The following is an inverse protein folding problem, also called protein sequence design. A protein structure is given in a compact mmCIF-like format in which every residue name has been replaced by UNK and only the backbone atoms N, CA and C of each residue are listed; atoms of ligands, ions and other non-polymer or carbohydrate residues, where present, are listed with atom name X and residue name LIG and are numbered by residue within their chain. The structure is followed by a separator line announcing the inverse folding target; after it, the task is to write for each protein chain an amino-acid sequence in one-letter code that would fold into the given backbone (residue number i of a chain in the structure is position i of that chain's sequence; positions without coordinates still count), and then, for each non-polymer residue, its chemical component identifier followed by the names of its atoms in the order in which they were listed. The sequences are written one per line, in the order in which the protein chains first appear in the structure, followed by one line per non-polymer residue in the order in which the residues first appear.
data_IF_020584143956
#
_entry.id   IF_020584143956
#
_cell.length_a   1.000
_cell.length_b   1.000
_cell.length_c   1.000
_cell.angle_alpha   90.00
_cell.angle_beta   90.00
_cell.angle_gamma   90.00
#
_symmetry.space_group_name_H-M   'P 1'
#
loop_
_entity.id
_entity.type
_entity.pdbx_description
1 polymer ?
#
# COMPACT_ATOMS: atom_id res chain seq x y z
N UNK A 1 -40.65 13.12 -10.36
CA UNK A 1 -40.58 12.00 -11.15
C UNK A 1 -39.96 12.70 -13.08
N UNK A 2 -38.54 12.92 -13.07
CA UNK A 2 -38.05 12.96 -14.42
C UNK A 2 -36.65 12.81 -13.97
N UNK A 3 -36.25 11.79 -14.80
CA UNK A 3 -34.97 11.52 -15.70
C UNK A 3 -33.95 12.25 -15.63
N UNK A 4 -32.19 11.65 -16.14
CA UNK A 4 -32.19 10.78 -16.72
C UNK A 4 -30.90 9.64 -16.15
N UNK A 5 -30.67 8.65 -16.53
CA UNK A 5 -29.50 7.59 -16.90
C UNK A 5 -28.21 8.52 -17.37
N UNK A 6 -26.79 7.67 -17.05
CA UNK A 6 -26.34 7.27 -17.52
C UNK A 6 -25.12 6.53 -17.14
N UNK A 7 -24.97 5.46 -17.41
CA UNK A 7 -24.05 4.03 -16.38
C UNK A 7 -23.00 4.20 -17.51
N UNK A 8 -21.70 4.85 -17.04
CA UNK A 8 -20.25 4.68 -18.21
C UNK A 8 -19.99 2.93 -17.60
N UNK A 9 -19.73 2.08 -18.55
CA UNK A 9 -18.49 0.85 -18.25
C UNK A 9 -17.30 1.50 -19.09
N UNK A 10 -16.25 1.12 -17.88
CA UNK A 10 -15.07 1.23 -18.07
C UNK A 10 -14.36 -0.04 -18.58
N UNK A 11 -14.30 -0.01 -19.87
CA UNK A 11 -13.39 -1.72 -20.14
C UNK A 11 -11.80 -0.87 -19.96
N UNK A 12 -11.07 -1.87 -19.27
CA UNK A 12 -9.29 -2.00 -19.75
C UNK A 12 -8.83 -3.21 -20.05
N UNK A 13 -8.34 -3.28 -20.93
CA UNK A 13 -7.23 -4.00 -21.23
C UNK A 13 -6.31 -4.43 -20.59
N UNK A 14 -5.96 -6.03 -20.38
CA UNK A 14 -5.05 -6.52 -20.35
C UNK A 14 -3.56 -6.22 -20.08
N UNK A 15 -2.57 -5.58 -19.88
CA UNK A 15 -0.75 -5.61 -19.95
C UNK A 15 -0.23 -6.67 -18.99
N UNK A 16 -0.39 -8.13 -19.55
CA UNK A 16 0.94 -8.98 -19.35
C UNK A 16 2.41 -8.87 -19.00
N UNK A 17 2.77 -8.76 -18.70
CA UNK A 17 4.47 -8.67 -18.54
C UNK A 17 5.25 -9.80 -17.43
N UNK A 18 5.60 -10.66 -18.38
CA UNK A 18 6.09 -11.74 -18.26
C UNK A 18 8.00 -11.20 -18.21
N UNK A 19 8.45 -11.51 -17.01
CA UNK A 19 10.32 -11.95 -17.44
C UNK A 19 10.27 -13.08 -16.26
N UNK A 20 10.74 -14.02 -16.74
CA UNK A 20 11.43 -15.06 -17.19
C UNK A 20 12.96 -14.59 -16.42
N UNK A 21 13.74 -14.37 -15.88
CA UNK A 21 15.44 -14.85 -14.98
C UNK A 21 15.64 -15.79 -14.25
N UNK A 22 16.26 -17.11 -14.27
CA UNK A 22 16.96 -17.51 -13.91
C UNK A 22 18.48 -17.07 -14.29
N UNK A 23 19.92 -17.20 -13.36
CA UNK A 23 20.57 -18.81 -13.48
C UNK A 23 20.83 -19.18 -12.48
N UNK A 24 21.40 -20.36 -12.69
CA UNK A 24 21.99 -21.81 -12.60
C UNK A 24 23.65 -21.47 -11.91
N UNK A 25 24.00 -22.50 -10.57
CA UNK A 25 25.10 -22.47 -10.93
C UNK A 25 26.17 -21.60 -10.05
N UNK A 26 26.57 -21.83 -8.79
CA UNK A 26 28.31 -22.21 -9.04
C UNK A 26 28.68 -22.65 -7.67
N UNK A 27 29.34 -23.88 -7.57
CA UNK A 27 29.78 -23.99 -6.01
C UNK A 27 31.04 -23.44 -5.13
N UNK A 28 31.41 -23.45 -4.37
CA UNK A 28 32.77 -23.86 -3.77
C UNK A 28 32.72 -24.17 -2.23
N UNK A 29 33.19 -25.39 -2.32
CA UNK A 29 33.55 -25.17 -0.55
C UNK A 29 35.06 -25.27 -0.79
N UNK A 30 35.41 -24.69 0.88
CA UNK A 30 37.14 -24.50 0.60
C UNK A 30 37.58 -25.96 1.68
N UNK A 31 38.37 -27.08 1.20
CA UNK A 31 38.65 -27.92 1.81
C UNK A 31 40.16 -27.52 2.38
N UNK A 32 40.30 -27.46 3.78
CA UNK A 32 41.64 -27.12 4.59
C UNK A 32 41.97 -28.63 5.58
N UNK A 33 42.86 -28.94 5.42
CA UNK A 33 43.88 -30.18 6.43
C UNK A 33 44.42 -29.70 7.51
N UNK A 34 43.87 -30.84 8.05
CA UNK A 34 44.76 -31.95 9.32
C UNK A 34 45.11 -30.23 10.51
N UNK A 35 44.65 -31.44 12.06
CA UNK A 35 45.84 -31.45 12.46
C UNK A 35 45.31 -32.41 13.42
N UNK A 36 45.34 -34.22 13.95
CA UNK A 36 45.18 -34.44 14.86
C UNK A 36 46.50 -34.67 16.03
N UNK A 37 46.09 -34.37 17.43
CA UNK A 37 46.76 -35.06 18.07
C UNK A 37 45.86 -35.34 19.17
N UNK A 38 46.01 -36.69 19.57
CA UNK A 38 45.50 -37.51 21.02
C UNK A 38 45.85 -37.36 22.21
N UNK A 39 45.11 -36.86 22.97
CA UNK A 39 44.85 -37.00 24.36
C UNK A 39 44.08 -37.88 24.89
N UNK A 40 44.59 -39.02 25.35
CA UNK A 40 44.34 -40.04 26.42
C UNK A 40 43.89 -40.07 27.60
N UNK A 41 42.84 -40.30 28.20
CA UNK A 41 42.22 -40.48 29.29
C UNK A 41 41.58 -39.13 29.78
N UNK A 42 39.91 -39.24 30.70
CA UNK A 42 39.46 -39.19 31.92
C UNK A 42 38.12 -39.53 31.79
N UNK A 43 37.50 -40.41 31.68
CA UNK A 43 36.01 -40.45 31.53
C UNK A 43 35.83 -42.11 32.52
N UNK A 44 35.97 -41.56 33.99
CA UNK A 44 35.16 -42.10 35.03
C UNK A 44 34.37 -41.28 35.69
N UNK A 45 33.52 -42.00 35.72
CA UNK A 45 32.38 -41.98 36.92
C UNK A 45 31.71 -40.80 37.26
N UNK A 46 30.49 -40.74 36.56
CA UNK A 46 29.34 -40.15 37.24
C UNK A 46 27.85 -41.17 36.33
N UNK A 47 27.71 -42.48 36.74
CA UNK A 47 26.37 -43.21 36.66
C UNK A 47 25.40 -42.56 38.10
N UNK A 48 24.71 -41.80 37.35
CA UNK A 48 23.34 -41.33 37.67
C UNK A 48 22.69 -42.23 37.60
N UNK A 49 21.46 -42.77 37.93
CA UNK A 49 20.81 -43.61 37.25
C UNK A 49 19.28 -43.02 37.04
N UNK A 50 18.63 -42.95 37.01
CA UNK A 50 17.30 -43.01 36.06
C UNK A 50 17.52 -41.35 35.55
N UNK A 51 17.24 -42.40 33.74
CA UNK A 51 16.58 -41.45 32.59
C UNK A 51 17.02 -41.38 31.32
N UNK A 52 17.98 -41.52 30.91
CA UNK A 52 18.90 -40.84 29.74
C UNK A 52 19.10 -42.63 29.13
N UNK A 53 18.18 -43.09 28.10
CA UNK A 53 18.46 -44.18 26.81
C UNK A 53 20.07 -43.43 26.48
N UNK A 54 20.80 -43.74 26.29
CA UNK A 54 22.40 -42.97 25.71
C UNK A 54 21.78 -43.50 23.93
N UNK A 55 21.04 -42.64 23.65
CA UNK A 55 20.65 -42.85 21.72
C UNK A 55 22.09 -42.93 20.84
N UNK A 56 21.86 -44.36 20.23
CA UNK A 56 22.81 -43.99 19.22
C UNK A 56 23.27 -42.65 18.95
N UNK A 57 25.08 -42.42 18.09
CA UNK A 57 24.87 -41.16 17.86
C UNK A 57 23.78 -41.19 16.44
N UNK A 58 24.00 -42.58 15.94
CA UNK A 58 23.16 -42.81 14.46
C UNK A 58 21.49 -42.37 14.50
N UNK A 59 21.04 -42.59 15.95
CA UNK A 59 20.11 -42.64 16.44
C UNK A 59 19.23 -41.27 16.43
N UNK A 60 20.47 -40.62 17.22
CA UNK A 60 20.41 -39.00 17.41
C UNK A 60 20.05 -38.07 16.33
N UNK A 61 21.06 -38.71 15.22
CA UNK A 61 21.35 -37.96 14.03
C UNK A 61 20.19 -38.28 13.19
N UNK A 62 19.59 -39.40 12.69
CA UNK A 62 18.41 -39.90 12.45
C UNK A 62 17.23 -38.74 12.85
N UNK A 63 17.12 -38.48 14.43
CA UNK A 63 15.93 -37.36 14.92
C UNK A 63 15.87 -36.05 14.39
N UNK A 64 17.59 -35.99 14.15
CA UNK A 64 17.79 -34.41 13.75
C UNK A 64 17.68 -34.46 12.44
N UNK A 65 18.06 -35.49 11.55
CA UNK A 65 17.64 -35.36 10.23
C UNK A 65 16.14 -35.48 10.33
N UNK A 66 15.65 -35.92 10.59
CA UNK A 66 14.25 -36.32 10.63
C UNK A 66 13.02 -34.67 11.28
N UNK A 67 13.47 -34.27 12.05
CA UNK A 67 13.14 -32.80 12.58
C UNK A 67 13.48 -32.06 11.29
N UNK A 68 14.68 -31.78 10.73
CA UNK A 68 15.32 -30.85 9.83
C UNK A 68 14.32 -30.99 8.38
N UNK A 69 13.41 -31.87 8.39
CA UNK A 69 12.56 -32.58 7.21
C UNK A 69 11.22 -32.02 6.85
N UNK A 70 11.37 -30.63 6.24
CA UNK A 70 9.94 -30.06 5.64
C UNK A 70 9.09 -30.81 5.89
N UNK A 71 8.28 -30.63 6.28
CA UNK A 71 6.71 -31.30 6.22
C UNK A 71 6.00 -30.65 5.60
N UNK A 72 4.73 -31.79 4.99
CA UNK A 72 3.75 -30.69 4.00
C UNK A 72 3.15 -29.47 4.95
N UNK A 73 2.65 -29.05 6.19
CA UNK A 73 2.58 -28.52 6.81
C UNK A 73 3.68 -27.27 6.87
N UNK A 74 5.03 -27.50 6.76
CA UNK A 74 6.09 -26.62 6.86
C UNK A 74 6.03 -25.85 5.85
N UNK A 75 5.49 -26.61 4.30
CA UNK A 75 5.35 -26.49 3.12
C UNK A 75 4.08 -25.00 3.34
N UNK A 76 3.27 -25.41 3.37
CA UNK A 76 1.98 -24.75 4.05
C UNK A 76 2.10 -23.24 4.63
N UNK A 77 2.65 -23.11 6.06
CA UNK A 77 2.89 -22.50 6.78
C UNK A 77 4.07 -21.22 5.61
N UNK A 78 4.70 -21.83 4.97
CA UNK A 78 5.55 -21.13 3.63
C UNK A 78 4.61 -20.34 3.01
N UNK A 79 3.92 -20.82 1.93
CA UNK A 79 2.63 -20.56 1.40
C UNK A 79 2.04 -19.09 2.39
N UNK A 80 1.48 -19.42 3.46
CA UNK A 80 0.95 -18.58 3.92
C UNK A 80 1.35 -17.55 4.29
N UNK A 81 2.92 -17.26 4.72
CA UNK A 81 3.68 -16.29 5.67
C UNK A 81 4.01 -15.53 4.06
N UNK A 82 4.08 -16.05 2.90
CA UNK A 82 4.01 -15.63 1.71
C UNK A 82 3.01 -14.38 1.24
N UNK A 83 2.15 -15.45 1.08
CA UNK A 83 0.69 -14.65 0.85
C UNK A 83 0.32 -13.79 1.64
N UNK A 84 0.42 -13.77 3.22
CA UNK A 84 0.61 -12.61 4.41
C UNK A 84 1.51 -11.15 3.99
N UNK A 85 2.84 -11.44 3.21
CA UNK A 85 3.51 -10.98 2.84
C UNK A 85 2.82 -9.89 2.29
N UNK A 86 2.55 -10.34 1.37
CA UNK A 86 2.07 -9.79 -0.23
C UNK A 86 0.52 -9.00 0.31
N UNK A 87 0.01 -9.68 1.33
CA UNK A 87 -1.65 -8.66 1.69
C UNK A 87 -1.01 -7.40 2.46
N UNK A 88 0.58 -7.60 3.21
CA UNK A 88 0.95 -6.37 4.13
C UNK A 88 1.03 -5.45 2.61
N UNK A 89 1.92 -5.65 1.66
CA UNK A 89 2.23 -4.92 1.04
C UNK A 89 0.87 -3.79 0.16
N UNK A 90 0.00 -5.25 -0.19
CA UNK A 90 -0.97 -4.62 -0.87
C UNK A 90 -1.79 -3.39 0.05
N UNK A 91 -2.15 -3.61 1.26
CA UNK A 91 -2.53 -3.26 2.47
C UNK A 91 -1.58 -1.64 2.89
N UNK A 92 -0.85 -2.02 2.72
CA UNK A 92 0.02 -0.43 2.38
C UNK A 92 -0.14 0.41 1.54
N UNK A 93 -0.19 0.43 0.21
CA UNK A 93 -0.58 0.60 -0.76
C UNK A 93 -1.96 1.04 -1.18
N UNK A 94 -2.96 0.34 -0.72
CA UNK A 94 -3.98 0.85 -0.33
C UNK A 94 -4.32 2.07 0.62
N UNK A 95 -3.97 1.83 1.62
CA UNK A 95 -3.28 3.16 3.11
C UNK A 95 -3.00 4.15 2.16
N UNK A 96 -2.04 3.99 1.56
CA UNK A 96 -1.14 5.51 0.99
C UNK A 96 -2.68 6.05 -0.24
N UNK A 97 -3.06 5.21 -0.98
CA UNK A 97 -3.70 5.53 -1.63
C UNK A 97 -5.31 6.53 -1.13
N UNK A 98 -5.65 5.70 -0.89
CA UNK A 98 -6.63 6.10 0.57
C UNK A 98 -5.95 7.40 1.13
N UNK A 99 -5.32 7.92 1.23
CA UNK A 99 -4.40 9.38 1.57
C UNK A 99 -4.48 10.40 0.62
N UNK A 100 -4.09 9.84 -0.48
CA UNK A 100 -4.15 10.22 -1.74
C UNK A 100 -5.30 11.02 -2.00
N UNK A 101 -6.24 10.20 -2.23
CA UNK A 101 -7.47 10.51 -2.22
C UNK A 101 -8.40 11.36 -1.71
N UNK A 102 -8.02 11.34 -0.18
CA UNK A 102 -8.76 12.29 0.71
C UNK A 102 -8.26 13.32 0.72
N UNK A 103 -6.43 13.73 -0.02
CA UNK A 103 -5.56 14.59 0.08
C UNK A 103 -6.55 15.47 -1.25
N UNK A 104 -6.84 14.72 -2.11
CA UNK A 104 -7.20 15.36 -4.12
C UNK A 104 -8.84 15.64 -3.40
N UNK A 105 -9.28 15.21 -2.63
CA UNK A 105 -10.80 15.34 -2.43
C UNK A 105 -11.05 16.64 -1.38
N UNK A 106 -10.53 16.77 -0.54
CA UNK A 106 -10.09 18.17 0.07
C UNK A 106 -9.57 19.13 -0.62
N UNK A 107 -8.87 19.03 -1.32
CA UNK A 107 -7.95 20.04 -1.83
C UNK A 107 -8.83 20.72 -2.77
N UNK A 108 -9.44 19.59 -4.03
CA UNK A 108 -10.65 20.40 -5.14
C UNK A 108 -11.77 20.72 -4.32
N UNK A 109 -12.62 20.17 -3.08
CA UNK A 109 -13.29 20.80 -1.99
C UNK A 109 -13.22 22.50 -2.16
N UNK A 110 -11.92 22.66 -1.67
CA UNK A 110 -11.10 23.81 -1.12
C UNK A 110 -11.65 24.58 -2.18
N UNK A 111 -10.57 24.16 -3.69
CA UNK A 111 -10.71 25.44 -4.63
C UNK A 111 -11.91 25.68 -5.23
N UNK A 112 -12.87 24.63 -5.24
CA UNK A 112 -14.46 24.86 -5.45
C UNK A 112 -14.87 26.13 -4.18
N UNK A 113 -15.16 25.75 -3.34
CA UNK A 113 -15.49 27.29 -2.14
C UNK A 113 -14.77 27.97 -2.56
N UNK A 114 -13.49 28.04 -2.72
CA UNK A 114 -12.52 29.44 -3.15
C UNK A 114 -13.04 30.39 -4.58
N UNK A 115 -13.46 29.61 -4.98
CA UNK A 115 -13.89 30.21 -6.72
C UNK A 115 -15.33 30.24 -6.42
N UNK A 116 -16.17 29.48 -5.66
CA UNK A 116 -17.74 29.94 -5.50
C UNK A 116 -17.56 31.34 -5.01
N UNK A 117 -16.80 31.65 -3.21
CA UNK A 117 -17.29 32.57 -2.97
C UNK A 117 -16.55 33.95 -3.71
N UNK A 118 -15.37 33.82 -4.53
CA UNK A 118 -14.54 34.51 -5.51
C UNK A 118 -16.02 35.29 -6.34
N UNK A 119 -16.68 34.14 -6.85
CA UNK A 119 -17.80 34.60 -7.96
C UNK A 119 -18.67 35.16 -7.31
N UNK A 120 -19.48 35.12 -5.67
CA UNK A 120 -20.21 35.61 -4.79
C UNK A 120 -19.95 37.06 -5.01
N UNK A 121 -18.92 37.12 -4.92
CA UNK A 121 -18.49 38.57 -4.31
C UNK A 121 -18.37 39.51 -5.79
N UNK A 122 -18.03 39.01 -6.91
CA UNK A 122 -17.86 39.53 -8.19
C UNK A 122 -19.65 40.14 -8.51
N UNK A 123 -20.03 38.69 -8.38
CA UNK A 123 -21.91 38.98 -8.85
C UNK A 123 -22.28 40.27 -7.89
N UNK A 124 -22.43 40.36 -6.88
CA UNK A 124 -22.77 41.28 -5.76
C UNK A 124 -22.02 42.41 -6.30
N UNK A 125 -20.81 42.67 -6.45
CA UNK A 125 -20.19 44.17 -7.25
C UNK A 125 -21.04 44.46 -8.30
N UNK A 126 -21.07 43.48 -9.38
CA UNK A 126 -21.71 43.94 -10.43
C UNK A 126 -22.92 44.15 -9.83
N UNK A 127 -24.27 43.60 -9.69
CA UNK A 127 -25.54 44.01 -9.10
C UNK A 127 -25.73 45.21 -8.55
N UNK A 128 -24.39 45.40 -7.54
CA UNK A 128 -24.53 46.86 -7.12
C UNK A 128 -24.58 48.23 -8.27
N UNK A 129 -23.39 47.90 -8.36
CA UNK A 129 -22.99 48.96 -10.43
C UNK A 129 -23.99 49.07 -11.28
N UNK A 130 -25.07 47.71 -11.16
CA UNK A 130 -25.93 47.66 -12.30
C UNK A 130 -27.30 48.78 -11.57
N UNK A 131 -27.18 48.43 -10.46
CA UNK A 131 -27.89 49.52 -9.60
C UNK A 131 -27.77 50.94 -9.43
N UNK A 132 -26.99 51.07 -9.68
CA UNK A 132 -26.10 52.83 -9.41
C UNK A 132 -26.49 53.07 -11.31
N UNK A 133 -26.40 52.21 -12.11
CA UNK A 133 -26.93 52.58 -13.80
C UNK A 133 -27.64 52.87 -13.96
N UNK A 134 -28.73 52.07 -13.23
CA UNK A 134 -30.25 52.19 -13.15
C UNK A 134 -30.71 53.47 -12.94
N UNK A 135 -30.35 54.15 -11.88
CA UNK A 135 -30.36 55.01 -11.03
C UNK A 135 -29.82 56.32 -11.79
N UNK A 136 -29.26 56.04 -12.40
CA UNK A 136 -28.24 57.11 -13.58
C UNK A 136 -29.23 57.21 -14.53
N UNK A 137 -29.93 56.51 -15.29
CA UNK A 137 -30.51 55.55 -16.50
C UNK A 137 -32.12 56.93 -16.32
N UNK A 138 -32.48 56.49 -14.84
CA UNK A 138 -33.89 56.90 -14.50
C UNK A 138 -33.76 58.50 -14.41
N UNK A 139 -33.11 58.93 -13.74
CA UNK A 139 -32.60 60.14 -13.44
C UNK A 139 -32.68 61.10 -14.83
N UNK A 140 -31.74 60.64 -15.95
CA UNK A 140 -31.46 61.24 -17.16
C UNK A 140 -33.26 61.57 -17.96
N UNK A 141 -33.40 59.76 -17.74
CA UNK A 141 -34.68 59.77 -18.76
C UNK A 141 -36.25 61.10 -17.84
N UNK A 142 -36.20 61.09 -16.44
CA UNK A 142 -37.12 61.91 -15.97
C UNK A 142 -36.63 62.84 -16.36
N UNK A 143 -35.25 63.37 -16.25
CA UNK A 143 -34.68 65.01 -17.16
C UNK A 143 -35.21 65.56 -17.94
N UNK A 144 -34.80 64.30 -18.90
CA UNK A 144 -35.37 64.81 -20.24
C UNK A 144 -36.95 64.73 -20.88
N UNK A 145 -37.83 63.77 -19.94
CA UNK A 145 -39.17 64.13 -20.03
C UNK A 145 -39.62 65.43 -19.09
N UNK A 146 -38.76 66.02 -18.17
CA UNK A 146 -39.17 67.66 -17.97
C UNK A 146 -39.05 68.72 -18.92
N UNK A 147 -37.83 68.50 -19.98
CA UNK A 147 -37.94 69.46 -20.71
C UNK A 147 -38.60 69.42 -22.21
N UNK A 148 -38.98 68.13 -22.47
CA UNK A 148 -39.90 67.69 -23.25
C UNK A 148 -41.58 67.88 -23.44
N UNK A 149 -42.01 68.58 -21.79
CA UNK A 149 -43.44 68.80 -21.64
C UNK A 149 -43.20 70.61 -22.19
#
# INVERSE_FOLDING_TARGET
VLSLSSSSSFISLSARSQKDTSPKSDSSLPETQKEHIPTKELWTDSMSPVGDRLLSTDEQVTMITESLIVTSTDQEKLLLLNRNTELRKVNKELMELNEDWDQVYRSATLGLQQRLEALERENSAIKHLNGRLLLKVEHQQSAKEYYEQ
#
